data_IF_972239040643
#
_entry.id   IF_972239040643
#
_cell.length_a   1.000
_cell.length_b   1.000
_cell.length_c   1.000
_cell.angle_alpha   90.00
_cell.angle_beta   90.00
_cell.angle_gamma   90.00
#
_symmetry.space_group_name_H-M   'P 1'
#
loop_
_entity.id
_entity.type
_entity.pdbx_description
1 polymer ?
#
# COMPACT_ATOMS: atom_id res chain seq x y z
N UNK A 1 -16.21 7.70 -10.09
CA UNK A 1 -14.59 7.62 -9.93
C UNK A 1 -13.22 7.11 -10.63
N UNK A 2 -13.39 7.85 -11.42
CA UNK A 2 -12.05 8.34 -12.73
C UNK A 2 -11.73 6.90 -12.87
N UNK A 3 -11.87 5.87 -12.63
CA UNK A 3 -11.21 4.27 -13.44
C UNK A 3 -11.93 3.88 -14.26
N UNK A 4 -11.15 3.87 -15.22
CA UNK A 4 -11.75 3.09 -16.76
C UNK A 4 -12.59 1.87 -16.59
N UNK A 5 -14.34 1.86 -16.95
CA UNK A 5 -14.48 0.68 -17.11
C UNK A 5 -13.84 -0.42 -17.78
N UNK A 6 -13.54 -0.08 -19.46
CA UNK A 6 -12.59 -1.13 -19.74
C UNK A 6 -11.61 -1.47 -19.33
N UNK A 7 -10.72 -1.61 -18.73
CA UNK A 7 -9.62 -1.82 -17.13
C UNK A 7 -10.03 -2.39 -16.43
N UNK A 8 -11.67 -1.94 -16.04
CA UNK A 8 -12.20 -2.97 -14.54
C UNK A 8 -12.68 -4.13 -15.57
N UNK A 9 -13.13 -4.21 -16.84
CA UNK A 9 -14.02 -5.63 -17.49
C UNK A 9 -12.81 -6.48 -17.90
N UNK A 10 -11.43 -5.61 -18.42
CA UNK A 10 -10.45 -6.67 -18.69
C UNK A 10 -9.57 -7.02 -18.00
N UNK A 11 -9.55 -6.48 -16.58
CA UNK A 11 -8.86 -7.08 -15.05
C UNK A 11 -10.52 -8.12 -15.04
N UNK A 12 -11.45 -8.05 -14.70
CA UNK A 12 -12.61 -9.18 -13.89
C UNK A 12 -12.26 -10.54 -15.35
N UNK A 13 -11.85 -10.31 -16.65
CA UNK A 13 -11.74 -11.34 -17.79
C UNK A 13 -10.66 -11.65 -17.54
N UNK A 14 -9.70 -11.41 -16.63
CA UNK A 14 -8.12 -12.36 -16.24
C UNK A 14 -8.71 -13.08 -14.89
N UNK A 15 -9.54 -12.57 -14.18
CA UNK A 15 -9.85 -13.33 -13.14
C UNK A 15 -8.87 -13.52 -11.82
N UNK A 16 -7.91 -12.29 -11.73
CA UNK A 16 -7.21 -12.19 -10.95
C UNK A 16 -7.34 -12.80 -9.35
N UNK A 17 -7.14 -13.37 -8.31
CA UNK A 17 -7.65 -13.37 -7.17
C UNK A 17 -6.66 -12.74 -6.40
N UNK A 18 -5.80 -12.12 -6.45
CA UNK A 18 -5.12 -10.86 -6.07
C UNK A 18 -4.52 -9.62 -6.66
N UNK A 19 -4.39 -8.43 -6.29
CA UNK A 19 -3.93 -7.19 -6.86
C UNK A 19 -2.62 -6.63 -5.79
N UNK A 20 -1.46 -6.47 -6.27
CA UNK A 20 -0.27 -5.68 -5.76
C UNK A 20 -0.40 -4.75 -5.75
N UNK A 21 -0.31 -3.76 -4.99
CA UNK A 21 0.17 -2.04 -4.75
C UNK A 21 0.41 -1.51 -3.99
N UNK A 22 0.99 -0.37 -3.81
CA UNK A 22 2.29 -0.01 -5.03
C UNK A 22 3.13 -1.07 -5.63
N UNK A 23 3.64 -1.03 -6.78
CA UNK A 23 4.67 -1.86 -7.06
C UNK A 23 6.11 -1.88 -7.61
N UNK A 24 6.56 -2.24 -7.50
CA UNK A 24 8.19 -1.99 -7.86
C UNK A 24 9.33 -1.54 -6.95
N UNK A 25 10.31 -0.74 -7.33
CA UNK A 25 11.16 -0.10 -6.61
C UNK A 25 10.73 1.28 -6.22
N UNK A 26 9.10 1.98 -7.18
CA UNK A 26 8.36 2.94 -6.58
C UNK A 26 7.87 2.59 -4.86
N UNK A 27 7.27 1.62 -5.04
CA UNK A 27 6.87 1.09 -3.42
C UNK A 27 7.90 1.36 -2.35
N UNK A 28 9.11 1.14 -2.38
CA UNK A 28 10.35 1.46 -1.54
C UNK A 28 10.66 3.54 -1.29
N UNK A 29 9.45 4.36 -2.04
CA UNK A 29 9.71 6.23 -2.31
C UNK A 29 8.42 6.48 -2.18
N UNK A 30 6.96 5.58 -2.19
CA UNK A 30 5.99 6.13 -2.11
C UNK A 30 5.33 5.94 -0.35
N UNK A 31 4.83 7.19 0.08
CA UNK A 31 4.25 7.79 1.06
C UNK A 31 2.88 7.84 1.27
N UNK A 32 2.50 7.08 1.61
CA UNK A 32 0.85 6.36 1.24
C UNK A 32 0.16 8.07 1.51
N UNK A 33 0.42 8.82 2.82
CA UNK A 33 0.03 10.16 2.89
C UNK A 33 -0.31 11.09 2.18
N UNK A 34 0.56 11.03 1.49
CA UNK A 34 0.62 11.72 -0.26
C UNK A 34 -0.48 11.54 -1.00
N UNK A 35 -0.96 9.85 -0.95
CA UNK A 35 -1.94 9.82 -2.11
C UNK A 35 -3.59 9.27 -1.06
N UNK A 36 -3.82 10.05 -0.48
CA UNK A 36 -5.20 10.47 0.02
C UNK A 36 -5.77 11.78 0.37
N UNK A 37 -7.06 12.06 0.45
CA UNK A 37 -7.59 13.03 0.97
C UNK A 37 -7.90 13.96 -0.76
N UNK A 38 -8.55 15.06 -0.90
CA UNK A 38 -8.30 15.31 -2.03
C UNK A 38 -7.37 15.40 -3.36
N UNK A 39 -7.76 14.74 -4.64
CA UNK A 39 -6.62 14.69 -5.42
C UNK A 39 -5.79 15.68 -6.15
N UNK A 40 -6.50 17.61 -5.89
CA UNK A 40 -5.77 18.03 -6.35
C UNK A 40 -4.44 18.96 -5.60
N UNK A 41 -5.13 18.34 -4.12
CA UNK A 41 -3.90 19.30 -2.90
C UNK A 41 -2.97 17.58 -2.49
N UNK A 42 -3.30 16.53 -3.41
CA UNK A 42 -2.05 15.54 -3.38
C UNK A 42 -0.73 16.00 -3.53
N UNK A 43 -0.02 15.80 -3.19
CA UNK A 43 1.37 15.92 -3.33
C UNK A 43 2.37 15.29 -4.70
N UNK A 44 2.85 15.71 -5.19
CA UNK A 44 3.64 15.41 -6.63
C UNK A 44 4.96 15.25 -6.07
N UNK A 45 5.57 14.10 -6.95
CA UNK A 45 6.72 13.93 -6.68
C UNK A 45 6.87 13.35 -8.01
N UNK A 46 8.76 13.29 -8.26
CA UNK A 46 9.19 12.53 -9.52
C UNK A 46 9.31 11.16 -9.36
N UNK A 47 8.91 10.24 -10.27
CA UNK A 47 9.23 8.79 -10.34
C UNK A 47 10.30 8.43 -10.60
N UNK A 48 11.14 8.73 -9.81
CA UNK A 48 12.88 8.47 -10.31
C UNK A 48 13.23 7.23 -11.10
N UNK A 49 12.18 5.97 -10.64
CA UNK A 49 12.45 4.37 -11.08
C UNK A 49 12.09 4.40 -12.48
N UNK A 50 10.99 5.26 -12.82
CA UNK A 50 10.23 4.68 -14.55
C UNK A 50 9.91 6.37 -15.32
N UNK A 51 11.23 6.77 -15.62
CA UNK A 51 11.11 7.91 -16.35
C UNK A 51 11.01 8.74 -15.78
N UNK A 52 11.43 9.13 -15.03
CA UNK A 52 11.58 10.73 -14.23
C UNK A 52 10.47 11.80 -14.33
N UNK A 53 8.91 10.71 -14.39
CA UNK A 53 7.97 11.13 -14.78
C UNK A 53 7.16 12.38 -13.27
N UNK A 54 6.30 12.83 -13.59
CA UNK A 54 5.98 13.79 -12.15
C UNK A 54 4.79 12.75 -12.38
N UNK A 55 4.61 12.38 -10.67
CA UNK A 55 3.42 11.46 -10.06
C UNK A 55 2.58 12.56 -9.52
N UNK A 56 1.35 12.49 -9.74
CA UNK A 56 0.31 13.69 -9.12
C UNK A 56 -0.30 12.80 -7.67
N UNK A 57 0.29 11.59 -7.80
CA UNK A 57 -0.80 10.48 -6.64
C UNK A 57 -2.01 10.51 -6.62
N UNK A 58 -2.25 10.83 -7.57
CA UNK A 58 -4.19 11.06 -8.27
C UNK A 58 -4.73 9.23 -8.09
N UNK A 59 -3.82 8.66 -8.29
CA UNK A 59 -4.40 6.93 -7.82
C UNK A 59 -3.12 6.33 -6.43
N UNK A 60 -4.36 6.93 -5.00
CA UNK A 60 -3.50 6.12 -3.96
C UNK A 60 -4.75 5.02 -3.35
N UNK A 61 -4.84 4.66 -1.91
CA UNK A 61 -5.44 4.07 -1.09
C UNK A 61 -6.87 3.97 -1.51
N UNK A 62 -7.83 4.93 -1.20
CA UNK A 62 -8.71 4.93 -1.83
C UNK A 62 -9.07 4.14 -3.18
N UNK A 63 -8.45 4.58 -4.50
CA UNK A 63 -8.82 4.61 -5.72
C UNK A 63 -8.17 2.87 -6.04
N UNK A 64 -6.97 2.39 -5.10
CA UNK A 64 -6.61 0.92 -5.25
C UNK A 64 -8.15 -0.30 -4.64
N UNK A 65 -8.56 0.75 -3.22
CA UNK A 65 -9.68 -0.24 -2.50
C UNK A 65 -10.69 -0.74 -3.45
N UNK A 66 -10.59 0.88 -4.01
CA UNK A 66 -11.67 0.37 -4.91
C UNK A 66 -11.48 -0.41 -5.91
N UNK A 67 -10.70 -0.21 -7.26
CA UNK A 67 -10.34 -0.72 -8.15
C UNK A 67 -10.79 -2.19 -7.47
N UNK A 68 -10.00 -3.35 -6.47
CA UNK A 68 -10.35 -4.31 -6.08
C UNK A 68 -11.38 -4.68 -6.06
N UNK A 69 -12.41 -3.68 -5.67
CA UNK A 69 -13.89 -4.02 -5.07
C UNK A 69 -14.34 -4.22 -6.21
N UNK A 70 -14.75 -3.41 -7.35
CA UNK A 70 -14.86 -3.41 -8.48
C UNK A 70 -14.37 -4.87 -9.23
N UNK A 71 -13.04 -5.13 -9.52
CA UNK A 71 -12.58 -6.56 -9.89
C UNK A 71 -13.02 -7.52 -9.82
N UNK A 72 -13.45 -7.64 -7.86
CA UNK A 72 -13.38 -8.71 -7.44
C UNK A 72 -12.10 -9.04 -6.72
N UNK A 73 -11.51 -8.82 -6.68
CA UNK A 73 -9.87 -8.99 -6.21
C UNK A 73 -9.79 -8.75 -4.88
N UNK A 74 -8.26 -9.71 -4.13
CA UNK A 74 -7.81 -8.93 -3.05
C UNK A 74 -7.19 -8.50 -3.32
N UNK A 75 -7.36 -6.99 -1.84
CA UNK A 75 -5.67 -6.00 -1.83
C UNK A 75 -4.83 -6.52 -1.46
N UNK A 76 -3.61 -6.89 -1.96
CA UNK A 76 -1.96 -6.67 -1.47
C UNK A 76 -1.26 -5.62 -1.46
N UNK A 77 -1.48 -4.86 -0.15
CA UNK A 77 -0.47 -3.49 0.18
C UNK A 77 0.76 -3.95 0.16
N UNK A 78 1.91 -3.07 -0.68
CA UNK A 78 3.27 -3.52 -0.37
C UNK A 78 3.76 -2.14 0.26
N UNK A 79 4.10 -2.39 1.11
CA UNK A 79 4.54 -1.59 2.59
C UNK A 79 6.34 -0.79 2.15
N UNK A 80 6.43 0.40 3.07
CA UNK A 80 7.75 1.16 2.54
C UNK A 80 8.43 1.13 3.35
N UNK A 81 9.72 0.13 3.65
CA UNK A 81 10.65 -0.23 4.33
C UNK A 81 11.96 0.53 4.24
N UNK A 82 12.02 1.29 2.60
CA UNK A 82 13.58 1.79 2.32
C UNK A 82 13.51 3.32 2.65
N UNK A 83 12.60 4.25 2.40
CA UNK A 83 12.58 5.56 3.03
C UNK A 83 11.13 5.91 3.92
N UNK A 84 10.62 4.85 4.11
CA UNK A 84 8.88 5.10 5.13
C UNK A 84 9.89 4.86 6.41
N UNK A 85 9.03 5.10 7.28
CA UNK A 85 9.10 4.34 8.27
C UNK A 85 8.00 3.19 9.14
N UNK A 86 8.85 2.93 10.37
CA UNK A 86 7.88 1.70 11.05
C UNK A 86 6.52 2.21 11.49
N UNK A 87 6.21 3.77 11.46
CA UNK A 87 5.43 4.79 11.99
C UNK A 87 4.34 4.39 11.07
N UNK A 88 5.30 4.92 10.18
CA UNK A 88 4.19 5.33 8.49
C UNK A 88 3.24 3.46 7.93
N UNK A 89 4.21 2.52 8.29
CA UNK A 89 3.57 1.66 7.86
C UNK A 89 1.98 0.87 8.88
N UNK A 90 2.60 1.31 10.23
CA UNK A 90 1.76 1.07 11.46
C UNK A 90 0.26 1.63 11.12
N UNK A 91 0.69 3.33 10.89
CA UNK A 91 -0.19 3.52 10.69
C UNK A 91 -1.43 3.85 9.38
N UNK A 92 -0.64 3.06 8.29
CA UNK A 92 -1.35 2.92 7.59
C UNK A 92 -2.35 1.72 7.54
N UNK A 93 -1.85 0.61 8.34
CA UNK A 93 -2.76 -0.30 8.58
C UNK A 93 -3.90 -0.11 9.05
N UNK A 94 -3.49 1.00 10.05
CA UNK A 94 -4.26 1.36 11.04
C UNK A 94 -5.70 2.22 10.30
N UNK A 95 -5.62 3.08 9.41
CA UNK A 95 -6.26 3.93 8.84
C UNK A 95 -6.73 2.72 8.03
N UNK A 96 -6.34 1.99 7.40
CA UNK A 96 -7.05 0.96 6.58
C UNK A 96 -8.51 0.18 7.12
N UNK A 97 -7.51 -0.85 8.44
CA UNK A 97 -8.15 -1.46 8.74
C UNK A 97 -8.91 -1.49 10.76
N UNK A 98 -8.73 -0.53 10.91
CA UNK A 98 -9.52 -0.06 12.01
C UNK A 98 -10.48 0.27 12.02
N UNK A 99 -11.46 -0.23 13.28
CA UNK A 99 -12.63 0.43 13.48
C UNK A 99 -13.30 1.10 14.28
N UNK A 100 -12.13 1.21 15.32
CA UNK A 100 -11.81 2.09 16.96
C UNK A 100 -11.61 3.78 16.56
N UNK A 101 -12.69 4.25 17.06
CA UNK A 101 -11.94 5.85 16.88
C UNK A 101 -10.61 6.30 16.91
N UNK A 102 -10.30 6.79 16.32
CA UNK A 102 -8.96 7.40 15.99
C UNK A 102 -8.83 8.42 15.34
N UNK A 103 -7.65 9.38 15.48
CA UNK A 103 -7.23 10.60 14.38
C UNK A 103 -7.32 9.91 12.79
N UNK A 104 -6.79 8.78 12.78
CA UNK A 104 -6.44 8.26 11.45
C UNK A 104 -8.26 7.45 10.99
N UNK A 105 -9.15 6.94 11.69
CA UNK A 105 -9.86 6.21 11.21
C UNK A 105 -11.66 7.51 10.73
N UNK A 106 -10.92 8.50 11.43
CA UNK A 106 -11.88 10.10 11.19
C UNK A 106 -11.39 10.48 10.36
N UNK A 107 -10.16 10.66 9.76
CA UNK A 107 -9.48 10.79 8.64
C UNK A 107 -9.66 9.68 7.66
N UNK A 108 -9.90 8.65 7.64
CA UNK A 108 -10.66 7.70 6.38
C UNK A 108 -11.95 8.11 6.17
N UNK A 109 -12.79 8.21 7.33
CA UNK A 109 -14.28 8.65 7.14
C UNK A 109 -14.33 10.11 6.05
N UNK A 110 -13.63 11.26 7.04
CA UNK A 110 -13.77 12.32 5.98
C UNK A 110 -13.05 12.27 4.62
N UNK A 111 -12.32 11.22 4.50
CA UNK A 111 -11.93 11.16 2.92
C UNK A 111 -13.01 10.37 2.01
N UNK A 112 -13.99 9.83 2.83
CA UNK A 112 -15.36 9.47 2.13
C UNK A 112 -15.40 7.52 2.22
N UNK A 113 -14.67 7.34 3.17
CA UNK A 113 -14.62 5.30 3.61
C UNK A 113 -14.97 5.71 5.19
N UNK A 114 -16.79 5.31 5.32
CA UNK A 114 -16.84 5.32 6.95
C UNK A 114 -16.43 4.32 7.72
N UNK A 115 -16.26 2.77 6.70
CA UNK A 115 -16.15 1.46 6.86
C UNK A 115 -15.07 0.82 6.76
N UNK A 116 -14.00 0.21 7.64
CA UNK A 116 -13.12 -0.08 7.53
C UNK A 116 -12.68 -0.85 5.99
N UNK A 117 -11.83 -1.23 5.35
CA UNK A 117 -11.22 -2.55 4.20
C UNK A 117 -10.78 -3.63 5.19
N UNK A 118 -11.04 -4.62 4.54
CA UNK A 118 -10.49 -6.04 4.25
C UNK A 118 -9.29 -5.85 4.18
N UNK A 119 -7.83 -6.10 4.88
CA UNK A 119 -6.45 -6.07 3.73
C UNK A 119 -6.59 -7.70 4.73
N UNK A 120 -5.78 -8.35 3.68
CA UNK A 120 -5.61 -9.78 3.95
C UNK A 120 -3.70 -10.20 3.73
N UNK A 121 -3.21 -9.44 3.25
CA UNK A 121 -1.87 -9.64 2.10
C UNK A 121 -1.09 -7.81 2.51
N UNK A 122 0.03 -7.94 3.46
CA UNK A 122 1.14 -7.05 3.47
C UNK A 122 2.01 -7.14 3.00
N UNK A 123 2.92 -6.89 2.25
CA UNK A 123 4.07 -6.93 2.26
C UNK A 123 5.09 -5.77 2.44
N UNK A 124 5.84 -6.57 3.39
CA UNK A 124 7.16 -5.99 3.82
C UNK A 124 8.34 -5.72 3.18
N UNK A 125 8.39 -4.51 2.46
CA UNK A 125 9.31 -4.13 1.42
C UNK A 125 9.42 -4.62 -0.16
N UNK A 126 9.68 -4.04 -1.37
CA UNK A 126 9.92 -4.42 -2.55
C UNK A 126 11.33 -4.35 -2.60
N UNK A 127 11.67 -5.47 -2.90
CA UNK A 127 13.60 -5.60 -4.03
C UNK A 127 14.56 -5.08 -2.99
N UNK A 128 14.28 -5.19 -1.56
CA UNK A 128 15.20 -4.75 -0.60
C UNK A 128 16.75 -4.59 -0.76
N UNK A 129 16.84 -5.92 -1.26
CA UNK A 129 18.52 -6.52 -1.58
C UNK A 129 19.21 -5.58 -2.93
N UNK A 130 18.01 -4.85 -3.38
CA UNK A 130 18.54 -3.96 -4.81
C UNK A 130 17.72 -2.06 -4.43
N UNK A 131 16.85 -2.07 -5.18
CA UNK A 131 16.53 -0.99 -5.51
C UNK A 131 15.48 -0.47 -4.12
N UNK A 132 14.93 -1.20 -3.35
CA UNK A 132 14.68 -1.23 -2.02
C UNK A 132 15.52 -0.45 -0.72
N UNK A 133 16.79 -0.17 -0.57
CA UNK A 133 17.49 0.52 0.27
C UNK A 133 18.79 -0.66 -0.41
N UNK A 134 19.22 -1.34 -0.81
CA UNK A 134 20.30 -1.97 -0.90
C UNK A 134 20.88 -2.85 0.14
N UNK A 135 20.11 -3.45 0.87
CA UNK A 135 19.94 -4.40 2.08
C UNK A 135 20.64 -5.59 1.72
N UNK A 136 21.27 -6.02 3.01
CA UNK A 136 22.21 -7.23 2.77
C UNK A 136 21.20 -8.12 3.81
N UNK A 137 20.82 -9.47 3.32
CA UNK A 137 19.97 -10.34 4.31
C UNK A 137 19.51 -10.51 5.43
N UNK A 138 20.87 -10.25 6.09
CA UNK A 138 20.75 -10.27 7.62
C UNK A 138 19.90 -8.94 8.01
N UNK A 139 20.60 -8.21 7.77
CA UNK A 139 20.02 -7.02 7.92
C UNK A 139 18.28 -6.35 7.82
N UNK A 140 17.91 -7.11 6.26
CA UNK A 140 16.73 -7.24 5.91
C UNK A 140 15.84 -7.94 6.74
N UNK A 141 16.29 -8.88 7.48
CA UNK A 141 15.54 -10.02 8.08
C UNK A 141 15.22 -9.01 9.62
N UNK A 142 16.36 -8.44 10.43
CA UNK A 142 16.09 -7.38 11.09
C UNK A 142 15.26 -6.34 11.26
N UNK A 143 15.43 -5.41 9.94
CA UNK A 143 14.46 -4.65 9.70
C UNK A 143 12.96 -5.14 9.17
N UNK A 144 12.37 -6.18 8.47
CA UNK A 144 11.61 -7.17 8.76
C UNK A 144 10.87 -7.50 9.98
N UNK A 145 12.10 -8.37 10.48
CA UNK A 145 10.72 -8.52 12.19
C UNK A 145 10.49 -6.58 13.04
N UNK A 146 11.43 -5.81 12.49
CA UNK A 146 11.03 -4.67 13.27
C UNK A 146 9.40 -4.22 13.16
N UNK A 147 9.81 -3.79 11.19
CA UNK A 147 8.42 -3.60 10.70
C UNK A 147 7.24 -4.15 10.69
N UNK A 148 7.68 -5.06 10.60
CA UNK A 148 6.03 -6.18 10.86
C UNK A 148 5.77 -6.42 12.43
N UNK A 149 6.20 -6.35 13.53
CA UNK A 149 6.00 -6.59 14.91
C UNK A 149 4.92 -5.63 14.99
N UNK A 150 5.32 -4.29 14.49
CA UNK A 150 4.00 -2.99 14.64
C UNK A 150 3.37 -3.10 13.68
N UNK A 151 2.95 -3.69 12.79
CA UNK A 151 1.79 -4.44 11.96
C UNK A 151 0.70 -4.94 12.29
N UNK A 152 -0.17 -4.63 13.54
CA UNK A 152 -1.52 -4.84 14.05
C UNK A 152 -2.42 -5.46 13.25
N UNK A 153 -2.75 -6.91 13.93
CA UNK A 153 -4.20 -6.75 13.22
C UNK A 153 -5.54 -5.84 14.28
N UNK A 154 -6.19 -4.82 13.50
CA UNK A 154 -7.31 -4.21 13.43
C UNK A 154 -8.61 -4.90 13.50
N UNK A 155 -9.61 -4.80 14.83
CA UNK A 155 -10.70 -5.04 14.00
C UNK A 155 -10.77 -6.29 13.66
N UNK A 156 -10.39 -7.09 14.30
CA UNK A 156 -10.71 -8.47 13.90
C UNK A 156 -9.88 -8.69 12.30
N UNK A 157 -9.20 -8.25 11.17
CA UNK A 157 -8.70 -8.29 10.53
C UNK A 157 -7.24 -8.74 10.66
N UNK A 158 -6.94 -9.80 10.11
CA UNK A 158 -6.00 -10.92 10.10
C UNK A 158 -4.88 -10.71 8.66
N UNK A 159 -3.92 -9.97 9.47
CA UNK A 159 -2.86 -9.53 8.26
C UNK A 159 -1.90 -10.89 7.95
N UNK A 160 -1.18 -11.55 7.06
CA UNK A 160 -0.34 -12.25 6.33
C UNK A 160 0.79 -11.19 5.95
N UNK A 161 1.70 -10.88 6.52
CA UNK A 161 3.12 -10.38 6.68
C UNK A 161 3.72 -10.80 5.55
N UNK A 162 3.89 -10.45 4.43
CA UNK A 162 5.06 -11.38 3.54
C UNK A 162 6.53 -10.97 3.36
N UNK A 163 7.63 -11.10 3.50
CA UNK A 163 8.99 -11.06 3.49
C UNK A 163 9.19 -10.76 1.98
N UNK A 164 10.00 -9.66 1.91
CA UNK A 164 10.51 -9.55 0.37
C UNK A 164 12.25 -10.92 0.27
N UNK A 165 12.13 -10.99 -0.70
CA UNK A 165 12.59 -12.37 -1.00
C UNK A 165 14.11 -11.98 -1.78
N UNK A 166 14.78 -12.53 -2.31
CA UNK A 166 15.70 -12.59 -2.99
C UNK A 166 15.14 -12.97 -4.30
N UNK A 167 16.48 -12.23 -5.55
CA UNK A 167 16.02 -12.39 -6.87
C UNK A 167 16.22 -13.49 -7.53
N UNK A 168 16.99 -14.28 -7.07
CA UNK A 168 17.67 -15.85 -7.24
C UNK A 168 18.30 -16.68 -6.20
#
# INVERSE_FOLDING_TARGET
DGIRNDIIEAFRNIKAPVFRWPGGCFAEEYHWQDGIGEKDLRRKIVNTNWGGVTEDNSFGTHEFMRFCELVGCKPYINGNVGSGSVREMSEWIEYMTSDVESPLTEQRKKNGRAEPWKLEYLGVGNENWGCGGNMRPEYYADVYKRYQTFCHNYSGNRLYRIACGPSS
#
